data_IF_114180410294
#
_entry.id   IF_114180410294
#
_cell.length_a   1.000
_cell.length_b   1.000
_cell.length_c   1.000
_cell.angle_alpha   90.00
_cell.angle_beta   90.00
_cell.angle_gamma   90.00
#
_symmetry.space_group_name_H-M   'P 1'
#
loop_
_entity.id
_entity.type
_entity.pdbx_description
1 polymer ?
#
# COMPACT_ATOMS: atom_id res chain seq x y z
N UNK A 1 11.18 -11.90 -12.00
CA UNK A 1 11.58 -10.26 -12.37
C UNK A 1 12.10 -10.31 -11.19
N UNK A 2 13.54 -9.69 -11.52
CA UNK A 2 14.84 -9.38 -10.55
C UNK A 2 14.26 -8.13 -9.98
N UNK A 3 13.52 -7.59 -9.03
CA UNK A 3 13.29 -6.50 -8.64
C UNK A 3 14.54 -5.76 -8.16
N UNK A 4 15.87 -5.95 -8.16
CA UNK A 4 16.99 -4.98 -8.04
C UNK A 4 17.26 -4.34 -9.34
N UNK A 5 16.04 -4.63 -10.77
CA UNK A 5 15.92 -3.86 -11.54
C UNK A 5 15.19 -2.39 -11.75
N UNK A 6 13.96 -2.30 -10.50
CA UNK A 6 13.22 -1.56 -10.08
C UNK A 6 14.10 -0.36 -9.75
N UNK A 7 14.09 1.08 -10.54
CA UNK A 7 14.73 2.24 -10.79
C UNK A 7 14.03 3.11 -10.07
N UNK A 8 14.32 4.81 -9.89
CA UNK A 8 13.45 5.54 -9.05
C UNK A 8 12.06 5.95 -10.15
N UNK A 9 12.90 5.67 -11.73
CA UNK A 9 11.39 5.86 -12.18
C UNK A 9 10.29 4.79 -12.23
N UNK A 10 10.48 3.72 -11.75
CA UNK A 10 9.39 2.68 -11.56
C UNK A 10 9.28 2.59 -10.19
N UNK A 11 9.85 3.14 -9.35
CA UNK A 11 8.98 2.91 -7.70
C UNK A 11 8.24 4.76 -8.20
N UNK A 12 8.38 5.67 -8.53
CA UNK A 12 7.56 6.94 -8.78
C UNK A 12 5.82 6.80 -9.62
N UNK A 13 6.62 5.78 -10.75
CA UNK A 13 5.41 5.09 -11.58
C UNK A 13 4.27 4.14 -10.55
N UNK A 14 4.68 3.12 -9.40
CA UNK A 14 3.88 2.55 -8.65
C UNK A 14 3.19 3.22 -7.48
N UNK A 15 3.95 4.08 -7.37
CA UNK A 15 3.85 5.52 -6.35
C UNK A 15 2.26 6.43 -6.63
N UNK A 16 2.34 6.53 -7.91
CA UNK A 16 2.07 7.51 -8.67
C UNK A 16 -0.02 6.30 -9.08
N UNK A 17 0.21 5.21 -9.09
CA UNK A 17 -0.62 4.09 -9.72
C UNK A 17 -1.40 4.39 -7.95
N UNK A 18 -0.39 3.23 -6.94
CA UNK A 18 -0.65 3.82 -5.59
C UNK A 18 -1.80 5.17 -5.30
N UNK A 19 -1.30 6.22 -5.18
CA UNK A 19 -2.00 7.29 -5.16
C UNK A 19 -3.10 7.75 -5.84
N UNK A 20 -3.49 6.75 -7.02
CA UNK A 20 -4.56 6.96 -7.51
C UNK A 20 -5.71 6.13 -7.17
N UNK A 21 -5.41 5.37 -7.34
CA UNK A 21 -6.15 3.48 -6.48
C UNK A 21 -6.78 4.40 -5.03
N UNK A 22 -5.84 4.83 -4.30
CA UNK A 22 -5.77 4.74 -3.19
C UNK A 22 -7.05 5.89 -2.36
N UNK A 23 -6.90 7.39 -3.63
CA UNK A 23 -7.90 8.26 -3.77
C UNK A 23 -9.12 8.06 -4.08
N UNK A 24 -9.47 7.35 -4.78
CA UNK A 24 -10.54 6.48 -5.09
C UNK A 24 -11.19 5.64 -4.29
N UNK A 25 -10.23 5.06 -3.34
CA UNK A 25 -10.62 4.14 -2.31
C UNK A 25 -11.15 5.01 -0.95
N UNK A 26 -10.50 6.39 -1.12
CA UNK A 26 -10.84 6.98 0.30
C UNK A 26 -12.01 7.99 0.29
N UNK A 27 -11.98 8.25 -1.45
CA UNK A 27 -13.86 8.63 -2.16
C UNK A 27 -14.60 7.73 -1.56
N UNK A 28 -14.16 6.28 -2.15
CA UNK A 28 -15.30 5.62 -1.66
C UNK A 28 -15.88 5.65 -0.34
N UNK A 29 -14.87 5.44 0.38
CA UNK A 29 -14.92 5.51 2.01
C UNK A 29 -15.74 6.56 2.63
N UNK A 30 -15.34 7.89 2.26
CA UNK A 30 -15.96 9.03 2.42
C UNK A 30 -17.65 8.98 2.38
N UNK A 31 -17.81 8.66 0.93
CA UNK A 31 -19.24 8.54 0.59
C UNK A 31 -19.92 7.35 1.73
N UNK A 32 -19.14 6.47 2.29
CA UNK A 32 -19.72 5.39 2.80
C UNK A 32 -20.05 5.53 4.20
N UNK A 33 -18.54 7.04 4.40
CA UNK A 33 -19.33 7.08 6.04
C UNK A 33 -20.01 8.13 5.97
N UNK A 34 -20.39 8.88 4.90
CA UNK A 34 -20.77 10.09 5.00
C UNK A 34 -19.97 11.55 5.89
N UNK A 35 -18.71 11.31 5.89
CA UNK A 35 -17.61 11.89 6.40
C UNK A 35 -16.13 12.30 5.75
N UNK A 36 -15.51 13.54 5.78
CA UNK A 36 -14.28 13.41 4.42
C UNK A 36 -13.60 12.92 5.49
N UNK A 37 -12.51 12.34 4.04
CA UNK A 37 -11.47 11.13 4.51
C UNK A 37 -10.32 11.52 3.67
N UNK A 38 -9.54 12.37 4.74
CA UNK A 38 -8.16 13.13 4.17
C UNK A 38 -7.19 11.28 4.07
N UNK A 39 -6.35 11.65 3.13
CA UNK A 39 -5.73 10.74 2.86
C UNK A 39 -4.09 11.30 2.57
N UNK A 40 -2.75 10.59 3.09
CA UNK A 40 -1.79 11.16 2.63
C UNK A 40 -1.51 10.28 1.37
N UNK A 41 -0.18 10.75 0.38
CA UNK A 41 0.46 9.80 -0.46
C UNK A 41 0.85 8.87 -0.09
N UNK A 42 0.55 7.55 -0.62
CA UNK A 42 1.49 5.97 0.16
C UNK A 42 2.86 6.08 -0.15
N UNK A 43 3.49 5.38 0.73
CA UNK A 43 5.03 5.54 0.38
C UNK A 43 5.25 3.59 -0.27
N UNK A 44 6.09 3.76 -1.28
CA UNK A 44 6.79 2.49 -1.64
C UNK A 44 7.74 1.83 -1.36
N UNK A 45 7.88 0.86 -0.81
CA UNK A 45 9.33 0.01 -0.20
C UNK A 45 9.37 -1.46 -0.87
N UNK A 46 10.67 -1.65 -1.04
CA UNK A 46 10.78 -3.43 -1.45
C UNK A 46 11.67 -3.50 -0.05
N UNK A 47 10.87 -4.63 -0.21
CA UNK A 47 11.66 -5.50 0.85
C UNK A 47 11.63 -6.54 1.34
N UNK A 48 12.05 -7.48 2.19
CA UNK A 48 11.89 -9.17 2.12
C UNK A 48 11.02 -9.46 2.89
N UNK A 49 9.87 -10.39 2.86
CA UNK A 49 9.57 -10.93 3.61
C UNK A 49 9.58 -10.80 5.31
N UNK A 50 10.88 -11.10 5.79
CA UNK A 50 11.11 -10.94 7.05
C UNK A 50 10.87 -9.95 7.08
N UNK A 51 11.57 -8.96 6.66
CA UNK A 51 11.54 -7.40 7.39
C UNK A 51 9.74 -6.90 7.60
N UNK A 52 8.56 -7.89 7.43
CA UNK A 52 7.59 -6.80 7.55
C UNK A 52 6.94 -6.86 9.09
N UNK A 53 7.33 -7.88 9.99
CA UNK A 53 7.12 -7.70 11.21
C UNK A 53 7.77 -6.79 11.71
N UNK A 54 8.83 -6.73 11.86
CA UNK A 54 9.96 -5.43 12.44
C UNK A 54 9.05 -3.79 11.78
N UNK A 55 8.86 -4.07 10.55
CA UNK A 55 8.30 -2.55 10.04
C UNK A 55 6.83 -2.88 10.72
N UNK A 56 5.89 -2.92 11.07
CA UNK A 56 4.72 -3.33 11.86
C UNK A 56 4.50 -2.84 12.79
N UNK A 57 5.98 -2.68 13.69
CA UNK A 57 6.23 -2.82 15.10
C UNK A 57 6.10 -3.74 16.09
N UNK A 58 6.43 -5.03 14.99
CA UNK A 58 6.99 -6.33 16.22
C UNK A 58 6.14 -7.32 16.11
N UNK A 59 6.14 -8.23 16.77
CA UNK A 59 5.61 -9.44 16.78
C UNK A 59 4.54 -9.38 17.53
N UNK A 60 4.78 -8.51 18.99
CA UNK A 60 3.96 -8.46 20.06
C UNK A 60 2.94 -7.06 19.95
N UNK A 61 2.77 -6.66 18.40
CA UNK A 61 2.24 -5.57 18.09
C UNK A 61 0.62 -6.17 17.13
N UNK A 62 -0.48 -6.30 18.05
CA UNK A 62 -1.50 -6.75 17.82
C UNK A 62 -1.90 -5.42 16.27
N UNK A 63 -2.35 -6.00 14.89
CA UNK A 63 -2.20 -5.19 13.72
C UNK A 63 -4.06 -6.43 12.97
N UNK A 64 -4.64 -5.27 12.50
CA UNK A 64 -5.74 -5.51 11.33
C UNK A 64 -4.54 -5.86 10.22
N UNK A 65 -5.06 -7.23 9.43
CA UNK A 65 -4.29 -7.67 7.95
C UNK A 65 -5.41 -7.78 7.27
N UNK A 66 -5.25 -7.49 5.76
CA UNK A 66 -6.17 -7.80 4.88
C UNK A 66 -5.40 -8.68 3.84
N UNK A 67 -5.77 -9.79 3.88
CA UNK A 67 -5.67 -10.31 2.49
C UNK A 67 -6.53 -10.49 1.43
N UNK A 68 -5.95 -9.75 0.40
CA UNK A 68 -6.59 -10.36 -0.86
C UNK A 68 -5.40 -10.64 -2.05
N UNK A 69 -6.33 -12.12 -2.10
CA UNK A 69 -5.99 -12.88 -3.82
C UNK A 69 -6.40 -12.56 -4.99
N UNK A 70 -5.62 -11.93 -5.49
CA UNK A 70 -5.22 -11.23 -6.81
C UNK A 70 -5.44 -12.88 -8.21
N UNK A 71 -6.24 -13.24 -8.68
CA UNK A 71 -6.43 -14.26 -9.98
C UNK A 71 -6.48 -13.59 -11.22
N UNK A 72 -5.56 -14.18 -12.05
CA UNK A 72 -5.36 -13.56 -13.67
C UNK A 72 -3.75 -13.23 -13.87
N UNK A 73 -3.81 -12.56 -14.58
CA UNK A 73 -2.24 -12.19 -15.49
C UNK A 73 -2.36 -10.29 -14.86
#
# INVERSE_FOLDING_TARGET
MDVTTLNAFHLDVLKEIGNIGSGNAATALAKLLGKKVDMKVPQIRIMGFSEINETLGGAETPVAGILLGVLGD
#
